data_IF_104838807266
#
_entry.id   IF_104838807266
#
_cell.length_a   1.000
_cell.length_b   1.000
_cell.length_c   1.000
_cell.angle_alpha   90.00
_cell.angle_beta   90.00
_cell.angle_gamma   90.00
#
_symmetry.space_group_name_H-M   'P 1'
#
loop_
_entity.id
_entity.type
_entity.pdbx_description
1 polymer ?
#
# COMPACT_ATOMS: atom_id res chain seq x y z
N UNK A 1 52.32 -30.55 1.84
CA UNK A 1 51.78 -29.82 1.51
C UNK A 1 50.82 -29.33 0.73
N UNK A 2 50.83 -30.00 -0.46
CA UNK A 2 50.26 -30.03 -1.46
C UNK A 2 48.63 -29.89 -1.36
N UNK A 3 48.44 -31.31 -0.85
CA UNK A 3 47.49 -31.95 -0.26
C UNK A 3 46.51 -31.21 1.09
N UNK A 4 47.15 -30.39 1.41
CA UNK A 4 47.18 -29.56 2.61
C UNK A 4 46.56 -27.96 1.80
N UNK A 5 47.29 -28.12 1.17
CA UNK A 5 46.68 -26.49 0.21
C UNK A 5 45.30 -26.74 -0.82
N UNK A 6 45.59 -27.75 -1.16
CA UNK A 6 43.89 -28.63 -1.88
C UNK A 6 43.28 -28.57 -0.97
N UNK A 7 43.15 -28.98 0.42
CA UNK A 7 41.88 -29.28 0.56
C UNK A 7 41.60 -28.14 1.44
N UNK A 8 42.49 -27.42 1.73
CA UNK A 8 42.10 -25.93 2.24
C UNK A 8 41.33 -25.35 1.35
N UNK A 9 41.38 -24.74 -0.36
CA UNK A 9 41.34 -24.22 -1.36
C UNK A 9 39.61 -25.37 -1.55
N UNK A 10 39.79 -26.58 -1.35
CA UNK A 10 38.32 -27.17 -1.43
C UNK A 10 37.29 -26.54 -0.12
N UNK A 11 38.16 -26.83 0.40
CA UNK A 11 36.56 -26.30 2.19
C UNK A 11 36.30 -24.96 1.68
N UNK A 12 37.15 -23.65 1.33
CA UNK A 12 37.04 -22.66 0.89
C UNK A 12 36.02 -22.00 -0.35
N UNK A 13 36.11 -23.35 -1.23
CA UNK A 13 34.70 -23.17 -2.01
C UNK A 13 33.69 -23.69 -1.60
N UNK A 14 33.63 -24.95 -0.83
CA UNK A 14 32.44 -25.36 -0.41
C UNK A 14 32.09 -24.14 0.56
N UNK A 15 32.80 -23.45 1.01
CA UNK A 15 31.72 -22.95 2.40
C UNK A 15 31.02 -21.06 1.39
N UNK A 16 31.83 -21.26 -0.06
CA UNK A 16 31.74 -20.29 -0.51
C UNK A 16 30.43 -20.25 -1.12
N UNK A 17 30.29 -21.60 -1.60
CA UNK A 17 28.97 -21.57 -2.56
C UNK A 17 27.80 -22.25 -1.57
N UNK A 18 28.16 -22.87 -0.18
CA UNK A 18 26.94 -23.01 1.06
C UNK A 18 26.45 -21.47 0.80
N UNK A 19 27.71 -20.40 1.36
CA UNK A 19 27.31 -18.68 1.23
C UNK A 19 26.12 -18.49 0.23
N UNK A 20 27.12 -18.70 -1.08
CA UNK A 20 26.13 -18.30 -2.21
C UNK A 20 24.73 -18.71 -1.94
N UNK A 21 24.54 -19.80 -1.44
CA UNK A 21 23.05 -20.59 -1.83
C UNK A 21 22.31 -20.25 -1.06
N UNK A 22 22.89 -19.73 0.30
CA UNK A 22 22.00 -19.19 1.47
C UNK A 22 21.85 -18.11 1.00
N UNK A 23 22.20 -16.80 0.81
CA UNK A 23 22.11 -15.25 0.08
C UNK A 23 20.86 -15.72 -1.02
N UNK A 24 20.91 -16.54 -1.22
CA UNK A 24 20.34 -16.95 -2.74
C UNK A 24 18.75 -16.76 -2.25
N UNK A 25 18.68 -18.11 -1.15
CA UNK A 25 17.56 -17.76 -0.82
C UNK A 25 16.96 -16.97 0.42
N UNK A 26 17.93 -16.22 0.49
CA UNK A 26 17.15 -15.03 1.19
C UNK A 26 16.89 -14.22 0.47
N UNK A 27 17.46 -14.06 -0.32
CA UNK A 27 17.34 -12.64 -1.52
C UNK A 27 15.92 -13.25 -2.04
N UNK A 28 15.68 -14.20 -2.55
CA UNK A 28 14.16 -14.50 -2.81
C UNK A 28 12.97 -14.11 -1.98
N UNK A 29 13.52 -14.82 -0.48
CA UNK A 29 12.81 -14.38 0.39
C UNK A 29 12.23 -13.27 0.51
N UNK A 30 12.99 -12.87 0.59
CA UNK A 30 12.92 -10.49 0.34
C UNK A 30 11.91 -10.41 -0.37
N UNK A 31 12.34 -10.86 -1.47
CA UNK A 31 11.86 -10.22 -2.87
C UNK A 31 9.94 -10.64 -2.64
N UNK A 32 9.85 -11.87 -2.53
CA UNK A 32 8.65 -12.66 -2.01
C UNK A 32 7.82 -11.77 -0.70
N UNK A 33 8.27 -11.23 0.03
CA UNK A 33 8.39 -10.72 1.30
C UNK A 33 7.73 -8.90 0.79
N UNK A 34 8.64 -8.78 -0.41
CA UNK A 34 8.45 -7.17 -0.79
C UNK A 34 7.43 -7.05 -1.52
N UNK A 35 6.65 -7.95 -2.29
CA UNK A 35 5.57 -8.20 -3.34
C UNK A 35 4.35 -8.07 -2.11
N UNK A 36 4.59 -8.81 -1.57
CA UNK A 36 2.96 -9.11 -0.59
C UNK A 36 3.29 -7.74 0.46
N UNK A 37 4.34 -7.08 0.79
CA UNK A 37 4.21 -5.80 1.27
C UNK A 37 2.96 -4.55 0.27
N UNK A 38 4.01 -4.83 -0.78
CA UNK A 38 3.52 -4.03 -1.60
C UNK A 38 2.19 -4.21 -2.43
N UNK A 39 1.35 -5.20 -1.94
CA UNK A 39 0.13 -5.78 -2.10
C UNK A 39 -0.51 -5.33 -1.12
N UNK A 40 0.08 -5.65 -0.04
CA UNK A 40 -0.77 -5.16 1.33
C UNK A 40 -0.82 -3.34 1.53
N UNK A 41 -0.10 -3.16 0.85
CA UNK A 41 0.05 -1.50 0.93
C UNK A 41 -0.81 -1.16 -0.28
N UNK A 42 -1.33 -1.84 -0.97
CA UNK A 42 -2.18 -1.58 -2.30
C UNK A 42 -3.76 -1.35 -1.37
N UNK A 43 -3.87 -2.70 -0.92
CA UNK A 43 -5.14 -2.99 0.02
C UNK A 43 -5.30 -1.78 0.83
N UNK A 44 -4.68 -1.54 1.70
CA UNK A 44 -4.80 -0.79 2.84
C UNK A 44 -4.75 0.61 2.20
N UNK A 45 -4.08 1.44 0.69
CA UNK A 45 -4.90 2.39 0.31
C UNK A 45 -5.85 2.25 0.18
N UNK A 46 -6.55 1.44 -0.41
CA UNK A 46 -7.82 1.27 -0.92
C UNK A 46 -8.82 1.37 0.03
N UNK A 47 -8.62 0.51 0.57
CA UNK A 47 -9.72 0.75 1.98
C UNK A 47 -9.62 1.97 2.54
N UNK A 48 -8.10 2.87 2.70
CA UNK A 48 -8.37 4.47 3.47
C UNK A 48 -9.18 4.96 2.23
N UNK A 49 -8.91 4.69 1.30
CA UNK A 49 -9.84 5.89 0.23
C UNK A 49 -11.25 5.76 0.78
N UNK A 50 -11.93 4.19 0.56
CA UNK A 50 -13.05 3.89 0.68
C UNK A 50 -13.58 4.75 1.90
N UNK A 51 -12.90 4.47 3.50
CA UNK A 51 -12.98 5.18 4.85
C UNK A 51 -13.21 6.44 4.68
N UNK A 52 -12.15 7.41 3.93
CA UNK A 52 -11.91 8.67 3.47
C UNK A 52 -13.66 9.35 2.93
N UNK A 53 -14.19 8.14 1.88
CA UNK A 53 -15.72 8.27 1.11
C UNK A 53 -16.54 8.06 1.84
N UNK A 54 -16.53 7.41 2.93
CA UNK A 54 -17.46 7.15 3.53
C UNK A 54 -17.60 8.66 4.99
N UNK A 55 -16.60 8.47 5.49
CA UNK A 55 -16.22 9.51 6.21
C UNK A 55 -17.36 11.09 5.85
N UNK A 56 -16.80 11.30 4.59
CA UNK A 56 -17.11 12.52 3.84
C UNK A 56 -18.42 12.26 3.59
N UNK A 57 -19.01 11.62 3.40
CA UNK A 57 -20.72 11.26 3.13
C UNK A 57 -21.39 11.33 4.54
N UNK A 58 -20.49 11.11 5.77
CA UNK A 58 -21.13 11.22 6.98
C UNK A 58 -21.40 12.99 7.39
N UNK A 59 -20.25 13.36 7.37
CA UNK A 59 -19.88 14.65 7.22
C UNK A 59 -21.07 15.73 6.59
N UNK A 60 -21.22 14.70 4.91
CA UNK A 60 -22.38 15.84 4.61
C UNK A 60 -23.52 15.54 5.19
N UNK A 61 -24.07 14.19 5.55
CA UNK A 61 -25.57 13.93 6.23
C UNK A 61 -25.86 15.27 7.39
N UNK A 62 -24.70 15.15 8.14
CA UNK A 62 -24.62 15.56 9.24
C UNK A 62 -24.78 17.13 9.09
N UNK A 63 -24.35 18.11 7.83
CA UNK A 63 -24.34 19.41 7.46
C UNK A 63 -26.00 19.50 6.88
N UNK A 64 -26.33 18.54 6.48
CA UNK A 64 -27.94 18.30 5.35
C UNK A 64 -28.68 18.43 6.57
N UNK A 65 -28.62 17.85 7.85
CA UNK A 65 -29.16 17.61 8.87
C UNK A 65 -28.57 18.84 9.71
N UNK A 66 -28.49 19.55 9.55
CA UNK A 66 -28.07 20.62 10.63
C UNK A 66 -28.17 22.21 9.85
N UNK A 67 -28.47 22.29 8.65
CA UNK A 67 -28.78 23.21 7.55
C UNK A 67 -30.77 22.83 7.08
N UNK A 68 -31.48 21.99 7.72
CA UNK A 68 -33.19 22.02 7.82
C UNK A 68 -33.43 23.41 7.79
N UNK A 69 -32.97 24.09 7.77
CA UNK A 69 -34.14 25.20 7.63
C UNK A 69 -34.55 25.92 6.44
N UNK A 70 -33.82 25.68 5.67
CA UNK A 70 -33.60 26.31 4.22
C UNK A 70 -33.17 25.49 3.04
N UNK A 71 -34.04 24.95 2.80
CA UNK A 71 -34.22 23.44 1.28
C UNK A 71 -33.27 24.78 0.41
N UNK A 72 -33.90 25.67 -0.01
CA UNK A 72 -32.74 25.69 -1.11
C UNK A 72 -31.60 25.98 -1.24
N UNK A 73 -30.57 26.50 -0.15
CA UNK A 73 -29.44 27.24 -0.29
C UNK A 73 -28.68 25.81 0.38
N UNK A 74 -29.42 24.74 1.24
CA UNK A 74 -28.95 23.55 1.38
C UNK A 74 -28.52 22.56 0.22
N UNK A 75 -29.55 22.62 -0.66
CA UNK A 75 -29.45 22.06 -1.83
C UNK A 75 -28.68 22.28 -2.60
N UNK A 76 -28.09 23.55 -2.74
CA UNK A 76 -26.99 24.18 -3.44
C UNK A 76 -25.71 23.98 -2.99
N UNK A 77 -25.35 24.32 -1.50
CA UNK A 77 -24.54 23.63 -0.81
C UNK A 77 -24.43 21.75 -1.25
N UNK A 78 -25.24 20.97 -0.79
CA UNK A 78 -25.11 19.47 -1.02
C UNK A 78 -24.48 19.27 -2.31
N UNK A 79 -25.06 19.85 -3.44
CA UNK A 79 -24.87 19.81 -4.91
C UNK A 79 -22.96 19.96 -5.69
N UNK A 80 -23.29 21.23 -4.15
CA UNK A 80 -21.30 21.66 -4.66
C UNK A 80 -20.72 20.74 -3.80
N UNK A 81 -21.18 20.19 -2.82
CA UNK A 81 -20.17 19.46 -1.70
C UNK A 81 -19.73 18.00 -2.58
N UNK A 82 -20.54 17.04 -3.13
CA UNK A 82 -21.25 15.99 -3.88
C UNK A 82 -20.18 16.33 -5.11
N UNK A 83 -20.21 17.26 -5.76
CA UNK A 83 -19.10 17.48 -6.60
C UNK A 83 -17.54 16.97 -6.57
N UNK A 84 -17.46 17.99 -5.34
CA UNK A 84 -15.87 18.21 -4.68
C UNK A 84 -15.39 16.99 -4.35
N UNK A 85 -16.31 16.37 -3.67
CA UNK A 85 -16.01 14.63 -2.90
C UNK A 85 -15.60 13.96 -4.68
N UNK A 86 -16.42 13.87 -5.14
CA UNK A 86 -16.35 13.12 -6.82
C UNK A 86 -14.86 13.77 -7.44
N UNK A 87 -14.77 15.11 -7.92
CA UNK A 87 -13.64 14.75 -8.04
C UNK A 87 -12.07 14.52 -7.20
N UNK A 88 -12.28 14.76 -6.16
CA UNK A 88 -11.30 13.87 -5.03
C UNK A 88 -11.19 12.31 -4.76
N UNK A 89 -12.39 11.81 -5.24
CA UNK A 89 -12.36 10.59 -5.35
C UNK A 89 -12.15 9.94 -7.20
N UNK A 90 -11.83 10.73 -7.75
CA UNK A 90 -11.54 10.35 -9.18
C UNK A 90 -10.24 10.67 -9.22
N UNK A 91 -9.44 11.89 -8.86
CA UNK A 91 -7.69 11.92 -7.97
C UNK A 91 -7.14 11.30 -7.68
N UNK A 92 -8.25 10.25 -6.12
CA UNK A 92 -7.45 8.99 -5.74
C UNK A 92 -7.62 7.70 -6.55
N UNK A 93 -8.08 7.53 -7.56
CA UNK A 93 -8.36 6.80 -8.61
C UNK A 93 -7.18 6.66 -9.66
N UNK A 94 -6.77 7.77 -9.80
CA UNK A 94 -5.88 8.10 -11.29
C UNK A 94 -4.21 7.52 -10.29
N UNK A 95 -4.42 7.26 -9.16
CA UNK A 95 -2.78 7.26 -8.21
C UNK A 95 -2.86 5.61 -7.66
#
# INVERSE_FOLDING_TARGET
>A
EQEYILKKFRTNIELLISAYETLKKENESLLAKQENLENLLKEKEQLLGEIEGKYNQQQLAKAVLASSGDNHDAKIKVNRIVREIDQCIALLNRY
#
